data_IF_447781473108
#
_entry.id   IF_447781473108
#
_cell.length_a   1.000
_cell.length_b   1.000
_cell.length_c   1.000
_cell.angle_alpha   90.00
_cell.angle_beta   90.00
_cell.angle_gamma   90.00
#
_symmetry.space_group_name_H-M   'P 1'
#
loop_
_entity.id
_entity.type
_entity.pdbx_description
1 polymer ?
#
# COMPACT_ATOMS: atom_id res chain seq x y z
N UNK A 1 -0.34 -3.36 24.52
CA UNK A 1 -0.99 -2.32 23.78
C UNK A 1 -0.25 -1.86 22.29
N UNK A 2 -0.87 -1.77 21.41
CA UNK A 2 -0.41 -1.11 20.37
C UNK A 2 0.48 0.00 20.84
N UNK A 3 1.86 0.18 20.39
CA UNK A 3 2.41 1.43 21.24
C UNK A 3 2.41 2.45 20.42
N UNK A 4 3.07 2.68 18.73
CA UNK A 4 2.61 2.87 17.98
C UNK A 4 2.82 1.97 16.43
N UNK A 5 2.06 2.19 15.33
CA UNK A 5 2.22 1.55 14.29
C UNK A 5 2.03 2.69 13.16
N UNK A 6 3.45 2.87 12.31
CA UNK A 6 3.74 3.91 11.46
C UNK A 6 4.24 3.20 10.52
N UNK A 7 3.38 3.60 9.05
CA UNK A 7 3.83 2.55 8.30
C UNK A 7 4.08 3.84 6.70
N UNK A 8 4.63 3.47 5.89
CA UNK A 8 5.46 4.41 5.01
C UNK A 8 5.55 3.58 3.59
N UNK A 9 5.27 4.15 2.21
CA UNK A 9 5.20 3.98 0.96
C UNK A 9 4.65 2.12 0.79
N UNK A 10 3.59 1.99 1.58
CA UNK A 10 2.89 0.59 1.87
C UNK A 10 1.73 0.59 1.46
N UNK A 11 1.66 -0.93 0.17
CA UNK A 11 0.19 -1.11 -1.15
C UNK A 11 -0.12 -2.15 0.00
N UNK A 12 -1.30 -1.10 0.81
CA UNK A 12 -2.71 -2.53 1.39
C UNK A 12 -3.71 -2.46 0.64
N UNK A 13 -3.82 -3.86 0.12
CA UNK A 13 -4.84 -4.32 -1.08
C UNK A 13 -5.26 -6.00 -0.96
N UNK A 14 -6.10 -6.16 -1.61
CA UNK A 14 -6.88 -7.34 -1.56
C UNK A 14 -8.28 -7.66 -2.15
N UNK A 15 -8.51 -8.81 -2.31
CA UNK A 15 -10.21 -9.18 -2.95
C UNK A 15 -11.44 -8.27 -2.21
N UNK A 16 -11.74 -8.43 -0.68
CA UNK A 16 -12.27 -7.61 0.13
C UNK A 16 -12.56 -5.75 -0.53
N UNK A 17 -13.73 -5.26 -0.32
CA UNK A 17 -13.59 -3.87 -0.26
C UNK A 17 -12.80 -3.06 1.15
N UNK A 18 -12.96 -4.13 1.94
CA UNK A 18 -12.24 -3.39 3.43
C UNK A 18 -11.60 -4.71 4.13
N UNK A 19 -9.93 -4.06 3.72
CA UNK A 19 -8.83 -5.06 4.11
C UNK A 19 -8.08 -4.32 5.76
N UNK A 20 -8.53 -3.83 6.43
CA UNK A 20 -7.84 -2.73 7.01
C UNK A 20 -9.15 -2.78 8.47
N UNK A 21 -8.74 -3.82 9.04
CA UNK A 21 -9.30 -4.35 10.59
C UNK A 21 -8.85 -3.89 11.73
N UNK A 22 -9.80 -3.12 12.72
CA UNK A 22 -9.30 -2.69 13.56
C UNK A 22 -10.59 -3.04 14.45
N UNK A 23 -9.81 -4.04 15.90
CA UNK A 23 -10.82 -4.19 16.82
C UNK A 23 -10.34 -3.00 17.98
N UNK A 24 -10.70 -1.65 17.72
CA UNK A 24 -10.26 -0.45 18.65
C UNK A 24 -11.54 -0.74 19.83
N UNK A 25 -11.14 -0.65 20.67
CA UNK A 25 -12.01 -0.44 21.78
C UNK A 25 -12.02 1.00 22.46
N UNK A 26 -13.13 1.93 22.76
CA UNK A 26 -13.78 3.30 22.91
C UNK A 26 -12.54 3.82 23.86
N UNK A 27 -11.89 2.71 24.45
CA UNK A 27 -10.54 3.47 25.79
C UNK A 27 -9.61 3.37 25.34
N UNK A 28 -8.83 2.71 23.64
CA UNK A 28 -7.89 2.70 23.29
C UNK A 28 -7.17 3.92 22.41
N UNK A 29 -6.10 4.44 22.72
CA UNK A 29 -5.82 5.10 21.98
C UNK A 29 -5.31 4.28 20.15
N UNK A 30 -5.73 4.94 19.26
CA UNK A 30 -5.42 4.14 18.07
C UNK A 30 -4.14 5.11 17.48
N UNK A 31 -2.95 4.48 17.92
CA UNK A 31 -1.56 4.88 17.49
C UNK A 31 -1.20 4.32 16.13
N UNK A 32 -1.34 4.90 15.01
CA UNK A 32 -1.39 4.43 13.88
C UNK A 32 -1.40 5.35 12.70
N UNK A 33 -0.63 5.27 11.96
CA UNK A 33 -0.41 5.92 11.06
C UNK A 33 0.02 5.76 9.84
N UNK A 34 -0.61 5.88 8.28
CA UNK A 34 -0.31 5.58 6.88
C UNK A 34 0.38 6.86 6.39
N UNK A 35 1.67 6.44 5.52
CA UNK A 35 1.98 7.51 4.93
C UNK A 35 2.53 7.79 3.50
N UNK A 36 1.80 8.54 2.37
CA UNK A 36 2.22 7.94 1.04
C UNK A 36 1.89 6.45 0.82
N UNK A 37 1.00 6.36 1.10
CA UNK A 37 0.59 4.80 0.98
C UNK A 37 -0.82 4.18 0.63
N UNK A 38 -0.84 3.39 -0.42
CA UNK A 38 -2.53 2.69 -1.18
C UNK A 38 -2.98 1.65 0.07
N UNK A 39 -4.37 2.52 -0.25
CA UNK A 39 -5.07 1.63 1.13
C UNK A 39 -6.75 0.91 0.56
N UNK A 40 -6.74 -0.36 0.30
CA UNK A 40 -7.90 -0.33 0.10
C UNK A 40 -8.92 -0.74 1.13
N UNK A 41 -10.09 0.62 1.92
CA UNK A 41 -10.57 0.34 3.50
C UNK A 41 -11.50 1.15 2.90
N UNK A 42 -12.87 1.02 3.83
CA UNK A 42 -13.95 2.57 3.40
C UNK A 42 -12.95 3.57 3.77
N UNK A 43 -13.05 4.32 2.98
CA UNK A 43 -11.94 5.55 3.24
C UNK A 43 -13.55 6.15 4.23
N UNK A 44 -12.51 7.33 5.55
CA UNK A 44 -13.38 8.01 6.53
C UNK A 44 -13.98 8.93 5.58
N UNK A 45 -15.23 9.52 6.35
CA UNK A 45 -15.63 10.92 5.90
C UNK A 45 -14.73 12.06 5.80
N UNK A 46 -14.38 12.08 6.76
CA UNK A 46 -12.96 12.65 7.59
C UNK A 46 -12.26 12.44 7.65
N UNK A 47 -11.09 12.12 6.87
CA UNK A 47 -9.92 11.02 6.49
C UNK A 47 -9.19 12.22 8.19
N UNK A 48 -8.37 12.11 9.23
CA UNK A 48 -7.38 12.04 9.83
C UNK A 48 -6.33 12.34 9.28
N UNK A 49 -5.89 13.91 8.82
CA UNK A 49 -4.35 14.33 7.91
C UNK A 49 -3.66 13.63 8.88
N UNK A 50 -3.39 13.90 10.44
CA UNK A 50 -2.19 13.16 11.34
C UNK A 50 -2.01 11.60 10.87
N UNK A 51 -3.02 11.26 10.86
CA UNK A 51 -2.94 9.62 10.36
C UNK A 51 -3.01 9.09 9.34
N UNK A 52 -3.50 10.00 8.19
CA UNK A 52 -3.55 9.72 6.90
C UNK A 52 -2.98 10.46 6.23
N UNK A 53 -1.39 10.52 5.91
CA UNK A 53 -0.51 11.47 4.98
C UNK A 53 -0.49 10.46 3.49
N UNK A 54 -0.90 11.71 2.58
CA UNK A 54 -1.04 11.40 1.26
C UNK A 54 -1.18 10.32 0.65
N UNK A 55 -2.45 9.94 1.42
CA UNK A 55 -3.01 8.26 0.87
C UNK A 55 -4.23 8.62 -0.08
N UNK A 56 -3.91 7.47 -0.80
CA UNK A 56 -4.39 6.77 -2.01
C UNK A 56 -5.33 5.77 -1.54
N UNK A 57 -6.50 6.19 -1.86
CA UNK A 57 -8.17 5.31 -1.04
C UNK A 57 -8.63 4.56 -2.71
N UNK A 58 -8.40 3.17 -2.68
CA UNK A 58 -8.63 2.05 -3.88
C UNK A 58 -10.31 2.25 -3.21
N UNK A 59 -10.93 1.89 -4.16
CA UNK A 59 -12.32 1.36 -4.48
C UNK A 59 -12.53 0.04 -5.06
N UNK A 60 -13.37 -0.42 -4.52
CA UNK A 60 -13.34 -1.87 -4.90
C UNK A 60 -13.81 -2.30 -6.68
N UNK A 61 -14.40 -1.14 -7.01
CA UNK A 61 -15.14 -1.17 -8.03
C UNK A 61 -14.12 -0.96 -9.59
N UNK A 62 -13.20 -0.32 -9.08
CA UNK A 62 -11.57 -0.11 -9.65
C UNK A 62 -10.80 -1.30 -10.52
N UNK A 63 -11.41 -1.63 -11.67
CA UNK A 63 -11.34 -2.99 -12.34
C UNK A 63 -10.03 -2.89 -13.69
N UNK A 64 -8.86 -1.66 -13.48
CA UNK A 64 -8.38 -1.28 -14.47
C UNK A 64 -6.53 -1.29 -13.66
N UNK A 65 -6.67 -0.32 -12.25
CA UNK A 65 -5.52 0.03 -12.04
C UNK A 65 -4.91 -0.65 -10.44
N UNK A 66 -6.34 -1.24 -9.85
CA UNK A 66 -6.29 -1.69 -8.08
C UNK A 66 -6.68 -3.11 -8.08
N UNK A 67 -6.08 -3.53 -6.49
CA UNK A 67 -6.40 -4.55 -6.21
C UNK A 67 -5.44 -5.38 -7.26
N UNK A 68 -6.10 -7.02 -7.69
CA UNK A 68 -5.08 -7.83 -8.64
C UNK A 68 -4.47 -7.07 -9.89
N UNK A 69 -4.99 -5.91 -9.85
CA UNK A 69 -4.57 -5.70 -11.12
C UNK A 69 -3.24 -4.33 -10.82
N UNK A 70 -2.84 -4.50 -9.25
CA UNK A 70 -1.30 -4.11 -9.44
C UNK A 70 -0.32 -5.01 -9.38
N UNK A 71 -0.25 -6.62 -9.87
CA UNK A 71 -0.02 -6.98 -9.59
C UNK A 71 0.38 -7.87 -10.82
N UNK A 72 1.37 -8.49 -11.61
CA UNK A 72 1.68 -9.20 -12.56
C UNK A 72 0.56 -10.47 -12.72
N UNK A 73 0.84 -11.05 -12.04
CA UNK A 73 -0.06 -12.85 -11.47
C UNK A 73 -0.58 -12.82 -9.91
N UNK A 74 -1.69 -12.83 -10.15
CA UNK A 74 -2.54 -13.20 -9.15
C UNK A 74 -3.59 -14.69 -9.80
N UNK A 75 -3.01 -15.76 -9.17
CA UNK A 75 -4.07 -17.06 -9.53
C UNK A 75 -4.37 -17.70 -8.36
N UNK A 76 -5.34 -17.26 -7.69
CA UNK A 76 -6.02 -17.94 -6.48
C UNK A 76 -6.41 -19.23 -7.10
N UNK A 77 -6.86 -20.18 -7.80
CA UNK A 77 -7.06 -21.32 -7.40
C UNK A 77 -5.93 -22.11 -7.80
N UNK A 78 -4.76 -21.80 -8.45
CA UNK A 78 -3.71 -22.31 -8.19
C UNK A 78 -2.76 -22.06 -7.55
N UNK A 79 -2.98 -20.59 -6.58
CA UNK A 79 -1.58 -20.32 -5.52
C UNK A 79 -0.84 -19.91 -5.64
N UNK A 80 -0.83 -19.63 -7.41
CA UNK A 80 0.12 -19.28 -8.17
C UNK A 80 0.32 -17.41 -8.18
N UNK A 81 1.62 -16.93 -7.53
CA UNK A 81 1.36 -15.30 -7.78
C UNK A 81 2.51 -14.87 -7.85
N UNK A 82 2.35 -13.71 -8.55
CA UNK A 82 3.59 -13.25 -8.55
C UNK A 82 3.31 -11.67 -8.55
N UNK A 83 3.88 -11.15 -7.50
CA UNK A 83 3.09 -9.70 -6.72
C UNK A 83 4.37 -8.52 -7.02
N UNK A 84 5.40 -8.77 -8.11
CA UNK A 84 5.91 -7.71 -8.82
C UNK A 84 4.48 -6.58 -9.55
N UNK A 85 5.00 -5.33 -9.80
CA UNK A 85 4.23 -4.53 -10.10
C UNK A 85 3.69 -4.98 -11.64
N UNK A 86 2.69 -4.62 -11.93
CA UNK A 86 2.30 -5.12 -13.42
C UNK A 86 2.28 -3.38 -13.75
N UNK A 87 2.57 -3.18 -15.66
CA UNK A 87 2.33 -1.96 -15.74
C UNK A 87 1.35 -1.14 -15.50
N UNK A 88 0.09 -1.73 -15.01
CA UNK A 88 -1.28 -0.92 -15.09
C UNK A 88 -1.23 -0.17 -13.25
N UNK A 89 -0.67 -1.10 -12.68
CA UNK A 89 -0.41 -0.34 -11.14
C UNK A 89 -0.12 1.00 -10.78
N UNK A 90 -1.16 1.58 -9.74
CA UNK A 90 -1.15 3.23 -9.76
C UNK A 90 -0.36 3.23 -8.69
N UNK A 91 0.12 2.31 -8.17
CA UNK A 91 1.52 2.30 -6.97
C UNK A 91 2.99 3.03 -7.54
N UNK A 92 2.95 2.97 -9.41
CA UNK A 92 3.92 3.70 -10.01
C UNK A 92 4.26 4.79 -9.36
N UNK A 93 5.35 5.13 -9.56
CA UNK A 93 5.77 6.71 -9.38
C UNK A 93 5.15 7.40 -8.22
N UNK A 94 4.52 6.67 -7.60
CA UNK A 94 3.67 7.73 -6.38
C UNK A 94 3.89 7.65 -4.47
N UNK A 95 4.71 6.68 -4.05
CA UNK A 95 5.66 6.92 -2.89
C UNK A 95 6.83 8.00 -2.89
N UNK A 96 7.47 8.48 -1.94
CA UNK A 96 8.66 9.26 -1.40
C UNK A 96 9.70 8.48 -0.95
N UNK A 97 10.90 9.57 -1.30
CA UNK A 97 12.55 9.06 -0.84
C UNK A 97 12.11 9.20 0.72
N UNK A 98 12.51 8.04 1.47
CA UNK A 98 12.25 7.95 2.86
C UNK A 98 14.03 8.59 3.87
N UNK A 99 13.70 9.09 4.56
CA UNK A 99 14.94 9.54 5.02
C UNK A 99 15.75 8.57 5.44
N UNK A 100 17.15 8.72 5.61
CA UNK A 100 18.08 7.79 6.73
C UNK A 100 18.60 6.68 5.22
N UNK A 101 18.07 6.95 4.22
CA UNK A 101 18.14 5.40 3.69
C UNK A 101 17.21 4.14 3.56
N UNK A 102 16.09 4.61 4.64
CA UNK A 102 14.60 3.68 4.44
C UNK A 102 14.67 3.41 3.54
N UNK A 103 14.20 1.96 2.96
CA UNK A 103 13.34 1.26 2.17
C UNK A 103 14.33 1.75 0.59
N UNK A 104 15.99 2.08 0.81
CA UNK A 104 16.37 2.50 -0.18
C UNK A 104 16.69 1.52 -1.40
N UNK A 105 16.28 0.26 -1.06
CA UNK A 105 16.11 -0.86 -1.95
C UNK A 105 14.77 -1.71 -2.05
N UNK A 106 14.44 -2.36 -3.14
CA UNK A 106 13.62 -3.03 -3.21
C UNK A 106 13.81 -4.17 -2.66
N UNK A 107 12.22 -5.60 -2.79
CA UNK A 107 12.69 -6.40 -1.98
C UNK A 107 13.84 -7.24 -2.87
N UNK A 108 14.14 -6.90 -4.25
CA UNK A 108 14.58 -7.64 -5.13
C UNK A 108 16.06 -7.42 -4.79
N UNK A 109 16.02 -6.21 -3.97
CA UNK A 109 17.69 -5.38 -3.83
C UNK A 109 17.99 -4.71 -5.12
N UNK A 110 16.84 -4.38 -5.57
CA UNK A 110 17.08 -3.03 -6.71
C UNK A 110 17.21 -1.63 -6.06
N UNK A 111 17.87 -0.54 -6.82
CA UNK A 111 17.79 0.88 -5.46
C UNK A 111 16.58 1.18 -6.52
N UNK A 112 15.68 1.99 -5.03
CA UNK A 112 14.69 2.87 -5.54
C UNK A 112 15.65 4.13 -6.56
N UNK A 113 14.31 4.63 -7.10
CA UNK A 113 14.48 6.27 -7.93
C UNK A 113 14.15 6.98 -6.69
N UNK A 114 13.65 8.17 -7.53
CA UNK A 114 13.49 9.52 -6.86
C UNK A 114 11.99 9.51 -6.44
N UNK A 115 11.15 8.73 -7.42
CA UNK A 115 9.89 8.62 -6.73
C UNK A 115 9.28 7.25 -7.19
N UNK A 116 10.22 6.75 -5.64
CA UNK A 116 9.95 4.92 -5.48
C UNK A 116 8.37 4.71 -5.65
N UNK A 117 8.16 3.10 -6.03
CA UNK A 117 6.99 2.34 -6.05
C UNK A 117 6.36 2.07 -4.97
N UNK A 118 4.93 2.57 -4.35
CA UNK A 118 4.51 1.88 -3.31
C UNK A 118 4.64 0.48 -2.93
N UNK A 119 4.91 0.10 -1.93
CA UNK A 119 4.54 -1.54 -2.39
C UNK A 119 6.19 -2.12 -2.00
N UNK A 120 6.67 -3.16 -1.95
CA UNK A 120 7.80 -4.12 -1.78
C UNK A 120 8.44 -3.84 -3.33
N UNK A 121 8.23 -3.93 -4.59
CA UNK A 121 8.53 -4.29 -5.35
C UNK A 121 9.03 -2.14 -6.14
N UNK A 122 10.20 -2.70 -7.15
CA UNK A 122 10.17 -1.31 -8.25
C UNK A 122 9.72 -2.21 -9.49
N UNK A 123 8.50 -1.03 -9.71
CA UNK A 123 8.60 -1.78 -11.33
C UNK A 123 9.53 -1.71 -12.50
N UNK A 124 9.45 -2.98 -13.20
CA UNK A 124 10.16 -2.73 -14.11
C UNK A 124 9.53 -3.99 -15.29
N UNK A 125 9.62 -3.43 -16.46
CA UNK A 125 9.13 -4.01 -17.67
C UNK A 125 9.93 -6.01 -17.56
N UNK A 126 9.03 -6.55 -18.01
CA UNK A 126 9.09 -7.86 -18.04
C UNK A 126 9.97 -8.08 -19.63
#
# INVERSE_FOLDING_TARGET
TLQQFNVFNTLITGYAEDVIMGAFTDETAQNFKFDHSILRTVKPKEPDATKYVDVIWEEATDTVQSGEKHFRKIDGDKQAYDFHLSEKSKARDMGIVLPNGISATDHDGFARDNKPDIGCYEYRPE
#
